data_IF_865600520548
#
_entry.id   IF_865600520548
#
_cell.length_a   1.000
_cell.length_b   1.000
_cell.length_c   1.000
_cell.angle_alpha   90.00
_cell.angle_beta   90.00
_cell.angle_gamma   90.00
#
_symmetry.space_group_name_H-M   'P 1'
#
loop_
_entity.id
_entity.type
_entity.pdbx_description
1 polymer ?
#
# COMPACT_ATOMS: atom_id res chain seq x y z
N UNK A 1 -15.98 18.82 6.30
CA UNK A 1 -15.09 19.26 5.31
C UNK A 1 -14.99 17.96 4.70
N UNK A 2 -14.95 18.28 3.25
CA UNK A 2 -14.30 17.13 2.15
C UNK A 2 -12.93 16.43 2.21
N UNK A 3 -12.73 15.18 2.47
CA UNK A 3 -11.47 14.39 2.93
C UNK A 3 -11.06 14.28 1.26
N UNK A 4 -9.63 14.08 0.99
CA UNK A 4 -8.93 14.27 0.34
C UNK A 4 -7.63 13.10 0.72
N UNK A 5 -7.67 12.30 -0.03
CA UNK A 5 -7.19 10.87 0.31
C UNK A 5 -6.12 10.27 -0.43
N UNK A 6 -5.00 10.55 -0.29
CA UNK A 6 -4.10 9.83 -0.91
C UNK A 6 -3.42 8.56 -0.75
N UNK A 7 -3.62 7.63 -1.77
CA UNK A 7 -3.04 6.50 -1.88
C UNK A 7 -1.51 6.43 -2.51
N UNK A 8 -0.88 5.77 -2.01
CA UNK A 8 0.46 5.35 -2.19
C UNK A 8 1.28 4.30 -2.31
N UNK A 9 2.40 3.31 -2.76
CA UNK A 9 1.87 2.01 -3.02
C UNK A 9 0.92 1.02 -2.22
N UNK A 10 0.42 0.06 -2.49
CA UNK A 10 -0.70 -0.52 -1.93
C UNK A 10 0.45 -2.54 -1.68
N UNK A 11 -0.80 -3.43 -1.75
CA UNK A 11 -0.83 -4.63 -2.28
C UNK A 11 -1.13 -5.04 -3.36
N UNK A 12 0.25 -6.25 -4.27
CA UNK A 12 -0.21 -6.13 -5.53
C UNK A 12 -1.30 -6.87 -5.78
N UNK A 13 -2.46 -6.05 -5.86
CA UNK A 13 -3.83 -6.46 -6.36
C UNK A 13 -4.86 -5.12 -6.48
N UNK A 14 -5.87 -5.49 -7.31
CA UNK A 14 -6.89 -3.70 -6.76
C UNK A 14 -7.51 -3.38 -5.48
N UNK A 15 -7.37 -3.89 -4.48
CA UNK A 15 -7.74 -3.66 -3.37
C UNK A 15 -7.43 -2.24 -2.95
N UNK A 16 -6.40 -1.71 -3.16
CA UNK A 16 -6.61 0.01 -2.79
C UNK A 16 -7.78 0.47 -4.22
N UNK A 17 -7.75 0.40 -5.16
CA UNK A 17 -8.41 0.73 -6.05
C UNK A 17 -10.30 0.76 -5.65
N UNK A 18 -10.72 -0.70 -5.42
CA UNK A 18 -12.09 -1.01 -4.82
C UNK A 18 -12.05 0.36 -3.78
N UNK A 19 -11.20 0.23 -2.39
CA UNK A 19 -10.96 1.64 -1.39
C UNK A 19 -11.46 2.79 -2.00
N UNK A 20 -10.83 3.17 -2.92
CA UNK A 20 -11.19 4.24 -3.38
C UNK A 20 -12.58 4.69 -4.26
N UNK A 21 -12.37 3.49 -5.03
CA UNK A 21 -14.15 3.21 -5.45
C UNK A 21 -15.23 3.82 -4.59
N UNK A 22 -15.28 2.74 -3.62
CA UNK A 22 -16.06 2.99 -2.17
C UNK A 22 -16.08 4.31 -1.18
N UNK A 23 -14.49 4.55 -1.07
CA UNK A 23 -14.52 6.58 -0.47
C UNK A 23 -15.06 7.49 -1.55
N UNK A 24 -15.15 6.93 -2.60
CA UNK A 24 -15.33 8.33 -3.92
C UNK A 24 -16.95 8.34 -4.08
N UNK A 25 -17.95 7.24 -3.89
CA UNK A 25 -19.18 7.11 -3.77
C UNK A 25 -19.25 7.64 -2.27
N UNK A 26 -18.66 7.67 -1.53
CA UNK A 26 -19.17 8.34 -0.21
C UNK A 26 -18.51 9.92 -0.46
N UNK A 27 -18.34 10.72 -1.45
CA UNK A 27 -17.95 11.74 -1.45
C UNK A 27 -16.62 12.15 -0.94
N UNK A 28 -15.29 11.15 -1.17
CA UNK A 28 -14.06 11.57 -0.63
C UNK A 28 -13.57 11.77 -2.52
N UNK A 29 -12.63 12.49 -2.35
CA UNK A 29 -11.69 12.96 -3.50
C UNK A 29 -10.48 12.34 -2.91
N UNK A 30 -10.09 10.91 -3.85
CA UNK A 30 -8.93 10.31 -4.12
C UNK A 30 -8.08 10.07 -5.08
N UNK A 31 -6.90 10.30 -4.68
CA UNK A 31 -5.35 10.72 -5.39
C UNK A 31 -4.82 9.41 -5.46
N UNK A 32 -3.64 9.45 -6.47
CA UNK A 32 -2.90 8.33 -6.27
C UNK A 32 -1.37 8.68 -6.88
N UNK A 33 -0.49 8.57 -6.42
CA UNK A 33 0.53 8.61 -7.22
C UNK A 33 1.43 7.29 -7.42
N UNK A 34 1.74 6.93 -8.64
CA UNK A 34 2.42 5.98 -9.10
C UNK A 34 4.19 5.82 -9.12
N UNK A 35 4.54 4.90 -8.55
CA UNK A 35 5.76 4.74 -8.35
C UNK A 35 7.03 3.81 -9.78
N UNK A 36 5.85 2.98 -10.24
CA UNK A 36 6.36 2.24 -11.20
C UNK A 36 5.12 1.73 -11.87
N UNK A 37 5.53 1.02 -12.74
CA UNK A 37 4.40 0.59 -13.93
C UNK A 37 3.16 -0.63 -12.63
N UNK A 38 3.46 -1.21 -12.28
CA UNK A 38 2.77 -1.93 -11.53
C UNK A 38 1.70 -1.30 -10.84
N UNK A 39 2.07 -0.49 -9.99
CA UNK A 39 0.75 0.80 -9.40
C UNK A 39 -0.09 1.11 -10.23
N UNK A 40 0.35 1.47 -11.49
CA UNK A 40 -0.66 2.19 -12.37
C UNK A 40 -1.42 1.04 -12.44
N UNK A 41 -0.85 -0.48 -13.07
CA UNK A 41 -1.32 -1.31 -13.60
C UNK A 41 -2.97 -1.74 -12.65
N UNK A 42 -2.29 -2.06 -11.39
CA UNK A 42 -3.30 -2.01 -10.36
C UNK A 42 -4.50 -0.35 -10.11
N UNK A 43 -4.01 0.24 -10.68
CA UNK A 43 -5.32 1.54 -10.43
C UNK A 43 -5.84 1.92 -11.80
N UNK A 44 -4.83 1.31 -12.84
CA UNK A 44 -5.68 1.97 -14.33
C UNK A 44 -7.11 1.77 -14.12
N UNK A 45 -7.33 3.07 -14.56
CA UNK A 45 -9.53 3.41 -14.75
C UNK A 45 -9.60 4.34 -14.00
N UNK A 46 -8.71 5.09 -12.94
CA UNK A 46 -8.70 5.93 -12.39
C UNK A 46 -7.49 7.54 -13.03
N UNK A 47 -8.26 8.18 -12.55
CA UNK A 47 -6.94 9.33 -12.62
C UNK A 47 -5.73 9.14 -11.48
N UNK A 48 -4.30 9.27 -11.97
CA UNK A 48 -3.35 8.87 -11.09
C UNK A 48 -2.18 10.37 -11.92
N UNK A 49 -1.39 10.39 -10.82
CA UNK A 49 0.00 11.14 -10.96
C UNK A 49 1.36 9.98 -10.96
N UNK A 50 1.99 10.27 -12.11
CA UNK A 50 3.29 9.19 -12.07
C UNK A 50 4.31 10.16 -11.83
N UNK A 51 5.28 10.04 -10.84
CA UNK A 51 6.71 10.25 -10.30
C UNK A 51 7.37 9.62 -10.98
N UNK A 52 7.85 9.85 -12.20
CA UNK A 52 8.93 9.66 -12.97
C UNK A 52 10.50 10.14 -12.06
N UNK A 53 10.50 11.07 -11.09
CA UNK A 53 11.90 10.99 -10.61
C UNK A 53 12.55 10.56 -10.11
N UNK A 54 13.58 11.07 -9.13
CA UNK A 54 14.59 10.35 -8.36
C UNK A 54 14.22 10.29 -7.07
N UNK A 55 15.11 9.27 -6.32
CA UNK A 55 14.87 9.22 -4.88
C UNK A 55 15.16 10.32 -4.50
N UNK A 56 15.83 11.12 -4.43
CA UNK A 56 16.12 12.60 -4.18
C UNK A 56 15.58 13.59 -4.00
N UNK A 57 14.64 13.25 -5.38
CA UNK A 57 13.28 14.60 -5.81
C UNK A 57 12.33 13.87 -5.36
N UNK A 58 11.99 13.31 -4.24
CA UNK A 58 10.87 12.28 -4.32
C UNK A 58 10.44 13.30 -2.94
N UNK A 59 11.56 13.67 -1.99
CA UNK A 59 11.13 15.05 -0.35
C UNK A 59 10.16 16.02 -0.99
N UNK A 60 11.19 16.95 -1.95
CA UNK A 60 10.29 18.01 -2.28
C UNK A 60 8.83 17.55 -3.21
N UNK A 61 8.98 16.81 -4.27
CA UNK A 61 7.86 16.62 -4.87
C UNK A 61 6.69 16.15 -4.05
N UNK A 62 6.64 15.20 -2.86
CA UNK A 62 5.57 14.85 -2.59
C UNK A 62 4.91 15.63 -1.32
N UNK A 63 5.84 16.87 -0.44
CA UNK A 63 5.44 17.92 0.25
C UNK A 63 5.42 18.72 -0.87
N UNK A 64 5.22 19.21 -1.88
CA UNK A 64 4.42 20.00 -2.96
C UNK A 64 3.32 19.22 -3.49
N UNK A 65 3.20 18.06 -3.58
CA UNK A 65 1.93 17.29 -3.94
C UNK A 65 0.64 17.37 -2.27
N UNK A 66 1.26 17.18 -1.17
CA UNK A 66 0.70 17.24 -0.27
C UNK A 66 -0.42 18.72 0.19
N UNK A 67 0.52 19.68 0.02
CA UNK A 67 -0.10 21.38 -0.04
C UNK A 67 -1.16 21.52 -1.13
N UNK A 68 -0.40 20.91 -2.24
CA UNK A 68 -1.67 21.27 -3.59
C UNK A 68 -3.05 20.54 -3.57
N UNK A 69 -2.43 19.33 -3.20
CA UNK A 69 -4.05 18.25 -3.24
C UNK A 69 -4.72 18.58 -2.04
N UNK A 70 -4.29 19.68 -1.08
CA UNK A 70 -5.28 19.78 0.36
C UNK A 70 -5.03 18.23 1.08
N UNK A 71 -4.44 17.22 0.73
CA UNK A 71 -4.26 15.73 1.66
C UNK A 71 -4.73 15.97 2.90
N UNK A 72 -5.70 15.03 2.80
CA UNK A 72 -6.09 14.99 4.94
C UNK A 72 -5.89 13.18 5.11
N UNK A 73 -5.80 12.92 3.92
CA UNK A 73 -5.46 11.43 4.62
C UNK A 73 -4.41 10.74 3.90
N UNK A 74 -3.64 9.91 4.04
CA UNK A 74 -2.27 8.94 3.25
C UNK A 74 -2.75 7.34 3.66
N UNK A 75 -3.41 6.47 2.08
CA UNK A 75 -3.38 5.29 2.58
C UNK A 75 -2.33 4.57 1.88
N UNK A 76 -1.37 3.46 2.87
CA UNK A 76 -0.41 3.18 2.19
C UNK A 76 0.32 1.63 2.78
N UNK A 77 0.57 0.75 2.25
CA UNK A 77 1.18 -0.64 2.73
C UNK A 77 2.69 -0.70 2.71
N UNK A 78 3.02 -0.72 4.32
CA UNK A 78 4.21 -1.06 4.76
C UNK A 78 4.92 0.45 5.13
N UNK A 79 4.55 0.72 6.28
CA UNK A 79 5.85 1.98 6.36
C UNK A 79 7.42 2.56 6.50
N UNK A 80 7.71 1.30 6.43
CA UNK A 80 9.41 1.14 6.02
C UNK A 80 9.77 1.64 4.91
N UNK A 81 9.13 1.65 3.92
CA UNK A 81 9.67 1.71 2.74
C UNK A 81 10.31 3.11 2.41
N UNK A 82 10.97 3.52 1.52
CA UNK A 82 11.89 4.86 1.47
C UNK A 82 10.82 5.41 0.91
N UNK A 83 10.03 5.44 -0.11
CA UNK A 83 8.76 6.85 0.04
C UNK A 83 7.79 7.15 0.91
N UNK A 84 7.76 5.78 1.92
CA UNK A 84 6.51 5.92 2.39
C UNK A 84 7.11 6.57 3.59
N UNK A 85 8.76 6.33 4.21
CA UNK A 85 8.66 7.16 5.46
C UNK A 85 8.55 8.90 5.03
N UNK A 86 9.19 9.22 4.27
CA UNK A 86 9.48 10.42 3.67
C UNK A 86 7.42 11.28 3.91
N UNK A 87 6.83 10.62 3.40
CA UNK A 87 5.34 10.84 3.19
C UNK A 87 4.76 10.91 4.54
N UNK A 88 5.44 10.24 4.85
CA UNK A 88 4.89 10.10 6.90
C UNK A 88 5.10 10.83 7.47
N UNK A 89 6.23 11.37 7.71
CA UNK A 89 6.89 12.40 8.25
C UNK A 89 6.24 13.49 7.95
N UNK A 90 6.38 14.08 6.72
CA UNK A 90 5.52 15.07 6.41
C UNK A 90 4.22 15.38 6.70
N UNK A 91 3.75 14.28 6.32
CA UNK A 91 2.14 14.08 6.61
C UNK A 91 2.09 14.53 8.32
N UNK A 92 2.74 13.71 8.69
CA UNK A 92 2.56 14.11 10.85
C UNK A 92 3.21 15.46 10.82
N UNK A 93 3.70 16.11 10.50
CA UNK A 93 4.36 17.12 10.42
C UNK A 93 3.69 18.03 9.90
N UNK A 94 2.32 18.20 9.16
CA UNK A 94 0.91 18.81 8.86
C UNK A 94 -0.50 18.19 9.47
N UNK A 95 -0.20 17.50 10.57
CA UNK A 95 -1.49 16.80 10.83
C UNK A 95 -2.41 16.22 10.40
N UNK A 96 -1.90 15.67 9.26
CA UNK A 96 -2.30 14.40 8.01
C UNK A 96 -2.58 13.37 8.54
N UNK A 97 -3.85 12.62 8.30
CA UNK A 97 -3.79 10.97 9.06
C UNK A 97 -3.31 10.21 8.13
N UNK A 98 -2.28 9.31 8.34
CA UNK A 98 -1.58 7.99 8.08
C UNK A 98 -2.04 7.09 8.50
N UNK A 99 -2.56 6.27 7.39
CA UNK A 99 -3.21 4.86 7.59
C UNK A 99 -2.21 3.85 6.93
N UNK A 100 -1.19 3.00 7.66
CA UNK A 100 -0.70 1.69 7.22
C UNK A 100 -1.63 0.98 6.92
N UNK A 101 -1.52 0.10 6.10
CA UNK A 101 -2.21 -1.41 5.97
C UNK A 101 -1.20 -2.55 6.00
N UNK A 102 -0.81 -3.47 6.22
CA UNK A 102 -0.31 -4.88 6.13
C UNK A 102 -0.92 -5.56 6.02
N UNK A 103 -0.70 -7.02 5.64
CA UNK A 103 -1.64 -8.25 5.67
C UNK A 103 -1.63 -8.85 6.97
N UNK A 104 -3.42 -8.91 7.22
CA UNK A 104 -3.48 -9.29 8.97
C UNK A 104 -3.16 -10.32 9.27
N UNK A 105 -2.77 -10.38 10.49
CA UNK A 105 -2.69 -11.65 11.51
C UNK A 105 -3.03 -12.56 11.31
N UNK A 106 -4.61 -12.74 10.76
CA UNK A 106 -5.63 -13.55 10.50
C UNK A 106 -5.93 -13.86 8.84
N UNK A 107 -5.08 -14.87 8.13
CA UNK A 107 -4.98 -15.35 7.04
C UNK A 107 -5.70 -16.00 6.56
N UNK A 108 -6.40 -15.99 5.29
CA UNK A 108 -6.32 -14.81 4.20
C UNK A 108 -7.59 -13.90 4.24
N UNK A 109 -8.53 -14.19 5.12
CA UNK A 109 -9.32 -12.74 5.17
C UNK A 109 -9.37 -11.62 5.53
N UNK A 110 -8.17 -11.16 6.67
CA UNK A 110 -8.08 -10.22 7.48
C UNK A 110 -6.86 -9.74 7.16
N UNK A 111 -6.92 -7.97 6.75
CA UNK A 111 -5.98 -7.25 6.58
C UNK A 111 -6.33 -6.04 7.65
N UNK A 112 -4.70 -5.65 8.40
CA UNK A 112 -4.68 -4.79 8.78
C UNK A 112 -4.52 -3.15 8.51
N UNK A 113 -5.60 -2.61 9.32
CA UNK A 113 -5.15 -1.04 9.44
C UNK A 113 -4.83 -0.49 11.02
N UNK A 114 -4.06 -0.04 10.74
CA UNK A 114 -3.23 1.04 11.74
C UNK A 114 -2.79 2.17 11.60
N UNK A 115 -3.21 3.09 12.39
CA UNK A 115 -2.39 5.17 12.71
C UNK A 115 -1.09 5.03 12.43
N UNK A 116 -0.81 5.83 11.59
CA UNK A 116 0.70 6.03 11.89
C UNK A 116 1.88 4.91 11.48
N UNK A 117 1.96 3.76 11.57
CA UNK A 117 2.28 2.64 11.09
C UNK A 117 1.73 1.59 11.50
N UNK A 118 3.13 0.79 11.79
CA UNK A 118 2.69 -1.03 12.22
C UNK A 118 3.44 -1.54 13.38
N UNK A 119 2.96 -2.26 14.09
CA UNK A 119 3.53 -2.83 15.81
C UNK A 119 4.33 -1.39 16.62
N UNK A 120 4.75 -1.52 16.37
CA UNK A 120 5.90 -0.49 17.65
C UNK A 120 5.81 1.07 17.14
N UNK A 121 5.30 1.17 15.77
CA UNK A 121 5.43 2.26 14.97
C UNK A 121 3.69 3.01 15.10
N UNK A 122 2.53 1.93 15.52
CA UNK A 122 1.11 2.40 15.79
C UNK A 122 1.00 3.08 16.97
N UNK A 123 -0.40 3.62 15.98
CA UNK A 123 -0.76 4.30 17.79
C UNK A 123 -2.08 3.54 18.19
N UNK A 124 -1.75 2.18 18.07
CA UNK A 124 -2.61 1.11 18.59
C UNK A 124 -2.23 1.29 20.15
N UNK A 125 -3.25 1.33 21.46
CA UNK A 125 -3.14 1.49 22.92
C UNK A 125 -1.73 -0.01 23.22
N UNK A 126 -1.33 0.33 24.17
CA UNK A 126 -0.41 -0.64 24.69
C UNK A 126 -0.43 -1.23 26.00
N UNK A 127 -1.55 -0.18 26.63
CA UNK A 127 -2.21 -0.61 28.18
C UNK A 127 -2.99 -1.88 27.97
N UNK A 128 -3.58 -2.43 28.70
CA UNK A 128 -4.67 -3.60 28.50
C UNK A 128 -5.74 -2.78 28.64
N UNK A 129 -5.61 -2.07 29.82
CA UNK A 129 -7.00 -1.68 30.55
C UNK A 129 -7.73 -0.48 29.04
N UNK A 130 -6.68 0.16 28.49
CA UNK A 130 -7.40 0.77 27.29
C UNK A 130 -7.69 -0.17 25.63
N UNK A 131 -7.45 -0.96 25.56
CA UNK A 131 -7.34 -2.60 24.83
C UNK A 131 -8.77 -2.55 24.98
N UNK A 132 -8.93 -3.27 26.60
CA UNK A 132 -9.86 -3.80 26.81
C UNK A 132 -11.52 -2.62 26.45
N UNK A 133 -11.11 -1.75 26.97
CA UNK A 133 -12.08 -0.29 26.82
C UNK A 133 -12.59 -0.31 25.32
N UNK A 134 -11.82 -0.36 24.51
CA UNK A 134 -11.71 -0.29 23.19
C UNK A 134 -12.73 -0.96 22.66
N UNK A 135 -12.95 -2.19 23.14
CA UNK A 135 -13.40 -3.56 23.06
C UNK A 135 -14.68 -3.85 23.16
N UNK A 136 -14.80 -2.60 24.13
CA UNK A 136 -16.12 -2.87 24.71
C UNK A 136 -17.43 -2.82 24.07
N UNK A 137 -18.46 -3.07 23.53
CA UNK A 137 -19.60 -2.69 22.84
C UNK A 137 -19.18 -3.33 21.65
N UNK A 138 -17.89 -3.95 20.80
CA UNK A 138 -17.98 -3.83 19.56
C UNK A 138 -18.23 -5.69 19.36
N UNK A 139 -19.02 -5.83 18.19
CA UNK A 139 -19.47 -7.20 17.25
C UNK A 139 -18.13 -8.22 17.65
N UNK A 140 -18.52 -9.57 18.37
CA UNK A 140 -17.80 -10.91 17.89
C UNK A 140 -17.23 -10.97 16.69
N UNK A 141 -15.96 -10.92 16.43
CA UNK A 141 -15.41 -11.01 14.86
C UNK A 141 -16.01 -12.44 14.52
N UNK A 142 -16.50 -12.38 13.25
CA UNK A 142 -16.74 -13.53 12.43
C UNK A 142 -15.27 -14.17 11.66
N UNK A 143 -15.04 -15.23 12.17
CA UNK A 143 -13.72 -15.86 12.15
C UNK A 143 -13.98 -16.80 10.86
N UNK A 144 -14.70 -17.12 10.32
CA UNK A 144 -15.08 -17.67 9.78
C UNK A 144 -14.59 -17.19 7.92
N UNK A 145 -13.84 -18.14 6.95
CA UNK A 145 -13.00 -17.81 5.85
C UNK A 145 -14.43 -17.38 4.88
N UNK A 146 -14.37 -16.44 4.79
CA UNK A 146 -15.15 -16.16 3.73
C UNK A 146 -15.04 -15.67 2.09
N UNK A 147 -13.28 -15.70 1.78
CA UNK A 147 -12.86 -15.66 0.72
C UNK A 147 -11.95 -17.10 0.32
N UNK A 148 -12.19 -17.53 -0.62
CA UNK A 148 -11.20 -18.42 -1.34
C UNK A 148 -10.23 -17.65 -2.57
N UNK A 149 -9.03 -17.62 -1.51
CA UNK A 149 -8.23 -16.86 -2.68
C UNK A 149 -7.31 -17.98 -3.56
N UNK A 150 -7.86 -17.56 -5.00
CA UNK A 150 -6.70 -18.87 -5.90
C UNK A 150 -4.90 -18.13 -5.46
N UNK A 151 -4.49 -19.49 -5.38
CA UNK A 151 -3.02 -19.36 -5.47
C UNK A 151 -2.30 -18.83 -6.77
N UNK A 152 -3.01 -19.63 -7.62
CA UNK A 152 -2.36 -19.31 -9.18
C UNK A 152 -2.70 -17.76 -9.33
N UNK A 153 -3.78 -16.91 -8.90
CA UNK A 153 -4.41 -15.23 -9.16
C UNK A 153 -3.51 -14.46 -8.59
N UNK A 154 -2.83 -15.07 -7.69
CA UNK A 154 -2.02 -13.91 -6.81
C UNK A 154 -0.53 -14.45 -7.27
N UNK A 155 0.07 -15.57 -7.96
CA UNK A 155 1.23 -15.48 -8.26
C UNK A 155 1.21 -15.21 -9.85
N UNK A 156 0.01 -14.97 -10.59
CA UNK A 156 -0.48 -13.80 -11.56
C UNK A 156 0.07 -12.77 -11.77
N UNK A 157 -1.44 -12.13 -10.54
CA UNK A 157 -0.56 -10.60 -10.24
C UNK A 157 0.41 -9.89 -10.30
N UNK A 158 1.39 -11.23 -9.17
CA UNK A 158 2.66 -10.67 -8.48
C UNK A 158 3.54 -10.94 -9.60
N UNK A 159 3.40 -11.67 -10.60
CA UNK A 159 4.32 -11.73 -11.83
C UNK A 159 4.18 -10.83 -12.49
N UNK A 160 2.80 -10.19 -13.07
CA UNK A 160 2.59 -9.33 -14.07
C UNK A 160 3.17 -7.60 -13.36
N UNK A 161 3.33 -7.40 -11.78
CA UNK A 161 3.38 -6.34 -11.25
C UNK A 161 4.95 -6.12 -11.77
N UNK A 162 5.44 -7.01 -11.26
CA UNK A 162 7.21 -7.26 -11.14
C UNK A 162 8.03 -7.22 -12.52
N UNK A 163 7.20 -8.31 -13.80
CA UNK A 163 7.59 -8.39 -14.81
C UNK A 163 7.62 -6.95 -15.54
N UNK A 164 6.32 -6.72 -15.79
CA UNK A 164 5.52 -5.36 -15.96
C UNK A 164 6.58 -4.13 -15.45
N UNK A 165 6.80 -4.24 -14.17
CA UNK A 165 7.74 -3.04 -13.77
C UNK A 165 8.73 -2.96 -14.16
N UNK A 166 9.88 -4.09 -14.62
CA UNK A 166 10.65 -4.42 -14.86
C UNK A 166 10.79 -3.60 -16.43
N UNK A 167 10.40 -4.27 -17.30
CA UNK A 167 10.07 -4.22 -18.72
C UNK A 167 10.24 -2.91 -18.72
N UNK A 168 8.89 -2.43 -18.34
CA UNK A 168 8.82 -0.59 -18.70
C UNK A 168 9.55 -0.11 -17.41
N UNK A 169 10.54 -0.28 -16.85
CA UNK A 169 11.07 0.73 -16.17
C UNK A 169 11.40 1.94 -16.91
N UNK A 170 11.80 1.79 -18.10
CA UNK A 170 12.10 3.04 -18.64
C UNK A 170 11.00 4.36 -18.55
N UNK A 171 9.72 4.04 -18.07
CA UNK A 171 8.11 4.88 -17.84
C UNK A 171 8.75 5.26 -16.58
N UNK A 172 9.66 4.60 -15.68
CA UNK A 172 9.35 5.51 -14.21
C UNK A 172 11.35 5.22 -14.12
N UNK A 173 12.35 5.76 -14.41
CA UNK A 173 14.13 5.68 -14.49
C UNK A 173 14.42 6.09 -12.87
N UNK A 174 13.71 6.99 -12.07
CA UNK A 174 13.61 7.29 -10.56
C UNK A 174 13.48 5.84 -9.70
N UNK A 175 12.47 5.49 -10.29
CA UNK A 175 12.44 4.51 -9.30
C UNK A 175 12.87 3.06 -8.87
N UNK A 176 13.36 3.23 -7.76
CA UNK A 176 14.10 2.46 -6.62
C UNK A 176 13.03 1.52 -5.92
N UNK A 177 13.15 0.24 -6.03
CA UNK A 177 12.10 -0.67 -5.58
C UNK A 177 12.78 -0.97 -4.23
N UNK A 178 12.11 -1.45 -3.12
CA UNK A 178 12.81 -1.61 -2.21
C UNK A 178 13.09 -3.59 -1.96
N UNK A 179 12.94 -4.00 -2.88
CA UNK A 179 13.14 -5.33 -2.64
C UNK A 179 14.73 -5.21 -2.79
N UNK A 180 15.29 -6.38 -1.92
CA UNK A 180 16.55 -6.80 -1.82
C UNK A 180 17.29 -7.32 -3.35
N UNK A 181 16.58 -8.44 -3.92
CA UNK A 181 16.55 -8.94 -5.39
C UNK A 181 15.84 -8.78 -6.01
N UNK A 182 16.42 -9.19 -7.48
CA UNK A 182 15.82 -8.52 -9.13
C UNK A 182 14.80 -9.27 -8.73
N UNK A 183 13.14 -9.45 -9.32
CA UNK A 183 12.29 -9.83 -9.41
C UNK A 183 12.83 -11.48 -10.10
N UNK A 184 13.61 -11.19 -11.48
CA UNK A 184 13.46 -12.36 -12.29
C UNK A 184 14.36 -13.36 -11.15
N UNK A 185 15.68 -12.80 -11.01
CA UNK A 185 16.25 -14.28 -10.09
C UNK A 185 15.59 -14.84 -8.81
N UNK A 186 14.78 -13.90 -8.09
CA UNK A 186 13.66 -14.89 -7.27
C UNK A 186 12.81 -15.94 -8.25
N UNK A 187 12.21 -15.12 -9.47
CA UNK A 187 11.36 -16.62 -9.71
C UNK A 187 12.47 -17.74 -10.82
N UNK A 188 13.33 -17.07 -11.33
CA UNK A 188 14.04 -18.55 -11.59
C UNK A 188 14.80 -19.25 -10.40
N UNK A 189 15.22 -19.39 -9.53
CA UNK A 189 15.56 -19.81 -8.37
C UNK A 189 14.19 -19.98 -7.73
N UNK A 190 13.21 -19.91 -7.85
CA UNK A 190 12.22 -20.63 -7.42
C UNK A 190 11.83 -21.85 -8.19
N UNK A 191 11.57 -21.69 -9.04
CA UNK A 191 11.30 -22.69 -10.40
C UNK A 191 12.40 -23.66 -10.15
N UNK A 192 13.75 -23.33 -10.51
CA UNK A 192 14.55 -24.73 -10.22
C UNK A 192 14.35 -25.44 -8.78
N UNK A 193 14.08 -24.75 -7.82
CA UNK A 193 13.60 -25.37 -6.02
C UNK A 193 12.43 -26.00 -6.66
N UNK A 194 10.99 -25.81 -7.37
CA UNK A 194 10.51 -26.63 -7.62
C UNK A 194 10.32 -27.33 -7.94
N UNK A 195 11.29 -27.52 -9.24
CA UNK A 195 11.90 -28.66 -10.52
C UNK A 195 12.41 -29.71 -9.33
N UNK A 196 13.14 -29.81 -8.50
CA UNK A 196 14.16 -30.51 -7.61
C UNK A 196 13.33 -31.11 -6.83
N UNK A 197 11.86 -30.76 -6.43
CA UNK A 197 11.18 -31.14 -5.20
C UNK A 197 10.51 -32.08 -5.61
N UNK A 198 10.43 -32.22 -7.03
CA UNK A 198 9.92 -33.66 -7.92
C UNK A 198 10.34 -34.69 -8.46
#
# INVERSE_FOLDING_TARGET
>A
MQRNILFLQGPITPFFKLIADNLSAQGCACFRINLCFGDWLFWRGRESTEFRGSQQQWPAFIEQYLDQHQITDILLLGEQRFYHRHAIRLANARGIQVVTTDFGYLRPDWITFERNGMSANSDFPREPEKIIAMAEGLPEPNLQQRFKDSFVRQVFWDMQYHLLSTVLHVLYPGYRSHQLHHPIWVYLGTGLRLLKLR
#
